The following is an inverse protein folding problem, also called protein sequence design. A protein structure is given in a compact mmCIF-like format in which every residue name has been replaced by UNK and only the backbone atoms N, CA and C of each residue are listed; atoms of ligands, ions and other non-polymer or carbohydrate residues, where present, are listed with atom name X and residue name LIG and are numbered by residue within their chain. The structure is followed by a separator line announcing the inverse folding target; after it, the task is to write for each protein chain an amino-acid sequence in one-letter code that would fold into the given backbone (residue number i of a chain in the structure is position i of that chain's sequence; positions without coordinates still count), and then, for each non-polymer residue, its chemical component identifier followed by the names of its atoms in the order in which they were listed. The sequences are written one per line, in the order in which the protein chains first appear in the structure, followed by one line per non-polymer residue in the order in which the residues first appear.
data_IF_529315831323
#
_entry.id   IF_529315831323
#
_cell.length_a   1.000
_cell.length_b   1.000
_cell.length_c   1.000
_cell.angle_alpha   90.00
_cell.angle_beta   90.00
_cell.angle_gamma   90.00
#
_symmetry.space_group_name_H-M   'P 1'
#
loop_
_entity.id
_entity.type
_entity.pdbx_description
1 polymer ?
#
# COMPACT_ATOMS: atom_id res chain seq x y z
N UNK A 1 -9.11 15.54 19.14
CA UNK A 1 -10.54 16.13 18.92
C UNK A 1 -11.07 16.97 19.36
N UNK A 2 -9.95 18.23 19.93
CA UNK A 2 -10.24 19.23 20.66
C UNK A 2 -11.01 20.28 20.16
N UNK A 3 -10.65 20.08 18.23
CA UNK A 3 -11.62 21.05 17.36
C UNK A 3 -12.47 20.35 16.88
N UNK A 4 -13.19 18.98 17.02
CA UNK A 4 -13.73 18.62 15.96
C UNK A 4 -13.78 18.44 14.84
N UNK A 5 -12.59 18.11 14.32
CA UNK A 5 -12.33 17.51 13.09
C UNK A 5 -12.94 16.74 12.57
N UNK A 6 -13.65 17.01 11.04
CA UNK A 6 -14.14 15.84 10.28
C UNK A 6 -13.07 15.09 9.84
N UNK A 7 -11.78 15.15 9.21
CA UNK A 7 -10.52 14.37 8.94
C UNK A 7 -8.92 14.58 9.59
N UNK A 8 -8.58 13.52 9.95
CA UNK A 8 -7.06 13.46 10.69
C UNK A 8 -6.69 12.65 9.62
N UNK A 9 -5.70 13.28 9.70
CA UNK A 9 -4.16 12.94 8.63
C UNK A 9 -3.21 12.38 10.02
N UNK A 10 -2.97 10.76 10.21
CA UNK A 10 -2.27 9.63 10.92
C UNK A 10 -0.93 9.43 9.90
N UNK A 11 0.20 9.75 10.19
CA UNK A 11 1.49 9.73 9.69
C UNK A 11 2.45 8.84 10.65
N UNK A 12 2.43 7.82 10.08
CA UNK A 12 3.13 6.40 11.14
C UNK A 12 2.62 6.02 12.65
N UNK A 13 1.41 6.56 12.90
CA UNK A 13 0.90 6.98 14.14
C UNK A 13 0.93 6.03 15.28
N UNK A 14 1.44 4.79 15.08
CA UNK A 14 1.64 3.35 15.78
C UNK A 14 3.77 2.75 15.58
N UNK A 15 3.84 3.50 14.90
CA UNK A 15 5.44 3.10 14.38
C UNK A 15 6.44 2.86 15.93
N UNK A 16 6.07 3.66 16.85
CA UNK A 16 7.14 3.39 17.69
C UNK A 16 6.54 2.76 19.15
N UNK A 17 5.24 1.97 19.03
CA UNK A 17 4.56 1.32 19.68
C UNK A 17 5.19 -0.38 20.20
N UNK A 18 4.75 -0.90 20.93
CA UNK A 18 5.15 -2.27 21.15
C UNK A 18 3.34 -2.80 20.66
N UNK A 19 3.76 -4.07 20.08
CA UNK A 19 2.18 -5.01 19.43
C UNK A 19 1.21 -4.60 20.28
N UNK A 20 1.32 -4.81 21.34
CA UNK A 20 0.26 -4.96 22.41
C UNK A 20 -0.16 -3.34 22.68
N UNK A 21 0.16 -2.27 22.29
CA UNK A 21 -0.29 -1.10 22.83
C UNK A 21 -0.38 -0.99 21.13
N UNK A 22 0.25 -1.08 20.11
CA UNK A 22 -0.60 -0.86 19.03
C UNK A 22 -1.91 -1.12 18.73
N UNK A 23 -1.72 -2.34 19.02
CA UNK A 23 -3.46 -3.17 19.06
C UNK A 23 -4.29 -2.30 19.85
N UNK A 24 -4.40 -1.83 21.11
CA UNK A 24 -5.12 -0.70 21.55
C UNK A 24 -5.10 0.43 20.88
N UNK A 25 -4.32 1.08 20.46
CA UNK A 25 -4.29 2.27 19.69
C UNK A 25 -5.35 2.28 18.37
N UNK A 26 -4.88 1.30 18.05
CA UNK A 26 -5.77 1.07 16.83
C UNK A 26 -7.76 0.62 16.82
N UNK A 27 -7.85 0.41 17.70
CA UNK A 27 -8.73 -0.17 18.63
C UNK A 27 -9.47 1.16 18.71
N UNK A 28 -8.91 2.08 19.24
CA UNK A 28 -9.53 3.34 19.96
C UNK A 28 -9.35 3.94 18.96
N UNK A 29 -8.63 4.19 17.42
CA UNK A 29 -8.89 5.12 16.10
C UNK A 29 -10.15 4.69 15.68
N UNK A 30 -10.44 3.27 15.77
CA UNK A 30 -11.68 2.76 15.07
C UNK A 30 -13.16 3.18 16.22
N UNK A 31 -12.63 3.10 17.39
CA UNK A 31 -13.97 3.70 17.87
C UNK A 31 -14.38 5.38 17.58
N UNK A 32 -13.43 6.17 17.47
CA UNK A 32 -13.41 7.13 17.34
C UNK A 32 -14.00 7.76 16.19
N UNK A 33 -13.79 7.33 14.80
CA UNK A 33 -13.88 7.08 13.76
C UNK A 33 -15.54 6.97 13.75
N UNK A 34 -15.68 5.85 14.84
CA UNK A 34 -17.86 5.11 14.64
C UNK A 34 -18.49 6.61 15.26
N UNK A 35 -17.53 6.66 16.17
CA UNK A 35 -18.16 7.70 17.24
C UNK A 35 -18.29 8.82 17.24
N UNK A 36 -17.31 9.64 16.58
CA UNK A 36 -17.48 11.14 15.76
C UNK A 36 -17.80 10.92 13.92
N UNK A 37 -17.70 9.99 13.51
CA UNK A 37 -17.83 10.25 12.12
C UNK A 37 -16.65 10.67 11.37
N UNK A 38 -15.32 10.15 11.65
CA UNK A 38 -14.37 10.69 11.69
C UNK A 38 -13.58 9.99 10.54
N UNK A 39 -13.34 10.87 8.99
CA UNK A 39 -11.89 10.25 8.27
C UNK A 39 -10.89 10.34 8.84
N UNK A 40 -10.26 9.25 8.41
CA UNK A 40 -9.21 9.40 8.31
C UNK A 40 -8.05 8.81 7.12
N UNK A 41 -7.42 9.61 7.17
CA UNK A 41 -5.85 9.34 6.02
C UNK A 41 -4.69 8.68 7.53
N UNK A 42 -4.69 7.27 7.19
CA UNK A 42 -4.09 6.72 7.92
C UNK A 42 -2.53 6.20 6.95
N UNK A 43 -1.20 6.20 7.11
CA UNK A 43 -0.06 6.50 6.76
C UNK A 43 0.89 5.63 7.71
N UNK A 44 1.52 4.56 6.61
CA UNK A 44 2.42 3.72 6.90
C UNK A 44 2.59 2.63 6.34
N UNK A 45 4.00 1.86 6.38
CA UNK A 45 4.57 0.89 5.58
C UNK A 45 4.12 -0.25 6.00
N UNK A 46 3.14 -0.62 7.38
CA UNK A 46 2.80 -2.12 7.88
C UNK A 46 1.59 -2.50 7.17
N UNK A 47 1.75 -2.96 6.32
CA UNK A 47 0.34 -3.66 5.46
C UNK A 47 -0.71 -4.50 6.95
N UNK A 48 0.00 -5.25 7.90
CA UNK A 48 -1.16 -6.07 8.94
C UNK A 48 -1.67 -4.26 9.78
N UNK A 49 -1.37 -3.64 9.67
CA UNK A 49 -1.94 -2.10 10.25
C UNK A 49 -2.81 -1.76 9.13
N UNK A 50 -2.53 -1.46 8.33
CA UNK A 50 -3.18 -0.90 6.85
C UNK A 50 -4.55 -1.97 6.99
N UNK A 51 -3.98 -3.32 7.24
CA UNK A 51 -5.37 -3.90 6.67
C UNK A 51 -6.64 -3.79 7.65
N UNK A 52 -6.08 -3.62 9.08
CA UNK A 52 -6.95 -3.51 10.50
C UNK A 52 -8.12 -2.27 10.31
N UNK A 53 -7.77 -0.72 9.68
CA UNK A 53 -8.14 0.15 9.62
C UNK A 53 -8.60 0.93 8.75
N UNK A 54 -8.03 0.66 7.39
CA UNK A 54 -8.62 1.11 5.97
C UNK A 54 -9.73 0.14 5.37
N UNK A 55 -10.65 1.01 4.84
CA UNK A 55 -11.45 1.03 3.82
C UNK A 55 -11.27 0.44 2.71
N UNK A 56 -10.05 1.89 1.98
CA UNK A 56 -9.30 1.87 0.91
C UNK A 56 -7.89 2.23 1.05
N UNK A 57 -7.39 1.42 0.22
CA UNK A 57 -5.71 1.63 0.41
C UNK A 57 -5.23 2.01 -0.91
N UNK A 58 -4.30 2.72 -1.13
CA UNK A 58 -3.28 3.35 -1.85
C UNK A 58 -1.43 3.26 -1.49
N UNK A 59 -1.16 2.00 -2.58
CA UNK A 59 0.33 1.83 -2.23
C UNK A 59 1.42 2.90 -3.50
N UNK A 60 2.55 3.73 -2.40
CA UNK A 60 2.99 4.03 -3.69
C UNK A 60 4.75 3.29 -3.28
N UNK A 61 4.79 3.86 -4.38
CA UNK A 61 6.45 3.43 -4.54
C UNK A 61 7.30 4.77 -5.46
N UNK A 62 8.14 4.84 -4.34
CA UNK A 62 9.38 6.52 -4.97
C UNK A 62 8.73 7.32 -5.47
N UNK A 63 7.23 8.11 -4.53
CA UNK A 63 6.73 9.19 -4.74
C UNK A 63 5.94 9.31 -5.75
N UNK A 64 5.11 7.76 -6.31
CA UNK A 64 3.84 7.64 -7.15
C UNK A 64 3.11 6.60 -6.51
N UNK A 65 1.58 6.85 -6.96
CA UNK A 65 0.77 5.84 -6.66
C UNK A 65 0.61 4.82 -7.36
N UNK A 66 0.74 3.44 -7.10
CA UNK A 66 0.81 2.36 -8.18
C UNK A 66 -0.15 1.80 -8.44
N UNK A 67 -1.00 1.74 -6.87
CA UNK A 67 -1.81 0.69 -7.46
C UNK A 67 -3.22 1.49 -6.15
N UNK A 68 -4.47 1.98 -6.03
CA UNK A 68 -5.16 2.37 -5.65
C UNK A 68 -6.56 1.15 -5.72
N UNK A 69 -7.19 0.88 -4.53
CA UNK A 69 -8.70 -0.14 -4.59
C UNK A 69 -9.13 -0.26 -2.85
N UNK A 70 -10.27 -0.95 -2.78
CA UNK A 70 -10.81 -1.15 -1.65
C UNK A 70 -9.91 -2.47 -1.08
N UNK A 71 -9.24 -2.53 0.19
CA UNK A 71 -9.15 -3.17 1.20
C UNK A 71 -8.51 -4.66 0.36
N UNK A 72 -10.11 -5.52 0.68
CA UNK A 72 -10.26 -6.69 0.18
C UNK A 72 -9.54 -7.14 -0.93
N UNK A 73 -10.03 -6.39 -1.98
CA UNK A 73 -9.24 -6.25 -3.53
C UNK A 73 -7.93 -6.49 -3.87
N UNK A 74 -7.14 -5.51 -3.14
CA UNK A 74 -5.73 -5.30 -3.21
C UNK A 74 -4.93 -6.47 -1.81
N UNK A 75 -5.75 -6.42 -0.90
CA UNK A 75 -4.60 -8.50 0.02
C UNK A 75 -5.48 -9.21 -0.64
N UNK A 76 -6.57 -9.25 -1.64
CA UNK A 76 -6.70 -10.67 -2.20
C UNK A 76 -6.40 -10.99 -3.89
N UNK A 77 -6.02 -9.93 -4.03
CA UNK A 77 -5.71 -10.15 -5.70
C UNK A 77 -5.20 -9.04 -6.36
N UNK A 78 -3.45 -8.60 -5.39
CA UNK A 78 -2.85 -7.44 -5.75
C UNK A 78 -2.79 -7.70 -7.29
N UNK A 79 -2.58 -6.05 -7.89
CA UNK A 79 -2.12 -6.10 -9.46
C UNK A 79 -0.83 -5.88 -9.68
N UNK A 80 -0.63 -4.60 -8.99
CA UNK A 80 0.65 -4.23 -9.80
C UNK A 80 2.30 -4.95 -8.85
N UNK A 81 3.04 -4.92 -9.77
CA UNK A 81 4.33 -6.04 -9.20
C UNK A 81 4.64 -5.83 -7.71
N UNK A 82 4.95 -4.48 -7.47
CA UNK A 82 4.91 -3.86 -5.99
C UNK A 82 4.35 -4.29 -5.29
N UNK A 83 2.85 -4.11 -5.57
CA UNK A 83 2.14 -4.36 -4.06
C UNK A 83 1.96 -6.06 -3.99
N UNK A 84 2.24 -6.56 -5.14
CA UNK A 84 2.13 -8.06 -5.14
C UNK A 84 3.08 -8.86 -4.34
N UNK A 85 4.68 -8.28 -4.24
CA UNK A 85 5.57 -8.13 -3.24
C UNK A 85 6.02 -7.77 -2.24
N UNK A 86 5.26 -6.69 -1.65
CA UNK A 86 5.08 -6.27 -0.64
C UNK A 86 4.10 -6.78 0.11
N UNK A 87 2.83 -7.59 -0.12
CA UNK A 87 1.87 -8.47 0.39
C UNK A 87 2.24 -9.81 0.58
N UNK A 88 3.29 -10.38 -0.52
CA UNK A 88 4.33 -11.38 -0.32
C UNK A 88 5.07 -11.17 0.61
N UNK A 89 5.77 -10.30 1.27
CA UNK A 89 6.63 -10.45 2.75
C UNK A 89 5.72 -10.39 3.99
N UNK A 90 4.67 -10.13 3.85
CA UNK A 90 3.77 -9.67 5.18
C UNK A 90 3.44 -11.07 5.94
N UNK A 91 3.98 -11.92 7.03
CA UNK A 91 3.44 -12.74 7.73
C UNK A 91 2.09 -13.25 7.83
N UNK A 92 2.01 -14.39 7.27
CA UNK A 92 0.67 -15.06 7.57
C UNK A 92 0.68 -15.71 8.56
N UNK A 93 -0.51 -15.71 9.23
CA UNK A 93 -0.44 -16.35 10.63
C UNK A 93 -0.96 -18.19 10.42
N UNK A 94 -1.50 -18.44 9.23
CA UNK A 94 -1.37 -19.97 8.82
C UNK A 94 -0.53 -20.50 7.56
N UNK A 95 0.10 -22.03 9.00
CA UNK A 95 0.81 -22.12 8.35
C UNK A 95 0.88 -23.52 7.47
N UNK A 96 -0.23 -23.12 7.01
CA UNK A 96 -1.07 -24.26 5.69
C UNK A 96 -0.66 -23.54 4.37
N UNK A 97 -0.71 -22.09 4.60
CA UNK A 97 -1.13 -21.15 3.22
C UNK A 97 0.46 -21.17 2.26
N UNK A 98 0.81 -21.84 1.86
CA UNK A 98 1.63 -21.90 0.69
C UNK A 98 1.97 -20.46 -0.16
N UNK A 99 3.06 -19.74 0.64
CA UNK A 99 3.58 -18.33 -0.11
C UNK A 99 3.70 -18.52 -1.42
N UNK A 100 3.81 -17.35 -2.15
CA UNK A 100 4.68 -17.16 -3.18
C UNK A 100 5.60 -16.52 -2.55
N UNK A 101 7.13 -16.81 -3.12
CA UNK A 101 8.19 -16.20 -1.84
C UNK A 101 8.08 -15.46 -3.48
N UNK A 102 8.34 -13.58 -2.99
CA UNK A 102 8.81 -13.09 -4.27
C UNK A 102 9.62 -12.55 -3.66
N UNK A 103 10.92 -12.62 -4.65
CA UNK A 103 12.46 -11.91 -3.79
C UNK A 103 12.69 -10.49 -4.94
N UNK A 104 12.28 -9.78 -4.47
CA UNK A 104 13.32 -8.29 -5.07
C UNK A 104 14.33 -8.30 -5.19
N UNK A 105 15.04 -8.73 -6.33
CA UNK A 105 16.59 -8.13 -6.84
C UNK A 105 16.63 -6.51 -6.84
N UNK A 106 18.17 -6.64 -6.36
CA UNK A 106 18.04 -5.16 -6.60
C UNK A 106 18.16 -4.34 -5.67
N UNK A 107 19.05 -3.05 -4.91
CA UNK A 107 18.32 -2.04 -4.34
C UNK A 107 17.58 -1.10 -4.75
N UNK A 108 16.75 0.01 -3.66
CA UNK A 108 16.23 0.63 -3.68
C UNK A 108 16.65 1.98 -4.77
N UNK A 109 16.12 1.93 -6.00
CA UNK A 109 16.50 3.31 -6.78
C UNK A 109 16.44 4.80 -5.99
N UNK A 110 17.86 5.65 -5.91
CA UNK A 110 17.63 7.04 -5.33
C UNK A 110 16.07 7.79 -5.59
N UNK A 111 15.49 8.34 -4.60
CA UNK A 111 14.16 8.79 -4.58
C UNK A 111 14.72 10.15 -5.23
N UNK A 112 15.76 11.42 -5.70
CA UNK A 112 16.38 12.14 -5.91
C UNK A 112 16.60 11.83 -7.28
N UNK A 113 16.87 10.91 -7.72
CA UNK A 113 17.11 10.44 -9.22
C UNK A 113 16.46 9.35 -9.45
N UNK A 114 14.95 9.61 -9.54
CA UNK A 114 14.39 8.35 -9.94
C UNK A 114 14.31 7.90 -11.17
N UNK A 115 14.30 6.21 -11.29
CA UNK A 115 14.50 5.67 -12.59
C UNK A 115 13.80 6.16 -14.02
N UNK A 116 13.92 6.08 -15.15
CA UNK A 116 12.58 6.78 -16.58
C UNK A 116 11.87 5.61 -16.55
N UNK A 117 10.60 6.33 -16.54
CA UNK A 117 9.42 5.43 -17.15
C UNK A 117 9.05 5.02 -15.96
N UNK A 118 8.10 3.82 -16.00
CA UNK A 118 7.75 3.10 -14.51
C UNK A 118 9.04 2.93 -13.52
N UNK A 119 8.79 3.47 -12.20
CA UNK A 119 9.71 3.75 -11.58
C UNK A 119 9.64 2.49 -10.37
N UNK A 120 9.27 1.25 -11.04
CA UNK A 120 9.63 -0.06 -10.11
C UNK A 120 10.35 -1.25 -11.32
N UNK A 121 10.39 -0.83 -12.79
CA UNK A 121 11.14 -1.34 -13.58
C UNK A 121 12.42 -1.97 -13.01
N UNK A 122 13.18 -1.75 -12.42
CA UNK A 122 14.65 -2.00 -11.98
C UNK A 122 14.61 -3.33 -11.33
N UNK A 123 13.25 -3.30 -10.35
CA UNK A 123 13.19 -4.59 -9.53
C UNK A 123 11.92 -5.21 -9.68
N UNK A 124 11.41 -5.15 -11.05
CA UNK A 124 9.94 -5.60 -11.12
C UNK A 124 10.75 -6.97 -12.03
N UNK A 125 9.86 -7.86 -12.23
CA UNK A 125 10.38 -9.70 -12.64
C UNK A 125 9.51 -9.24 -14.09
N UNK A 126 8.59 -8.11 -14.39
CA UNK A 126 7.50 -8.22 -15.42
C UNK A 126 8.58 -7.20 -16.21
N UNK A 127 9.24 -6.75 -15.78
CA UNK A 127 9.53 -5.21 -16.55
C UNK A 127 10.11 -5.71 -18.10
N UNK A 128 9.56 -4.51 -18.85
CA UNK A 128 9.68 -4.58 -20.74
C UNK A 128 10.44 -3.25 -21.24
N UNK A 129 10.37 -3.10 -22.35
CA UNK A 129 11.31 -2.12 -22.99
C UNK A 129 10.34 -1.49 -22.87
N UNK A 130 8.92 -1.34 -22.74
CA UNK A 130 8.30 0.58 -22.53
C UNK A 130 8.27 0.72 -21.02
N UNK A 131 8.36 -0.11 -20.47
CA UNK A 131 8.58 0.11 -18.79
C UNK A 131 9.75 0.50 -18.76
N UNK A 132 10.92 1.11 -18.91
CA UNK A 132 11.85 2.09 -19.02
C UNK A 132 12.11 3.23 -19.63
N UNK A 133 11.52 3.45 -20.16
CA UNK A 133 10.85 4.29 -21.62
C UNK A 133 9.70 5.55 -21.06
N UNK A 134 8.87 5.01 -21.09
CA UNK A 134 7.14 5.69 -20.15
C UNK A 134 6.52 5.46 -19.15
N UNK A 135 6.49 6.46 -18.78
CA UNK A 135 5.51 6.64 -16.99
C UNK A 135 4.17 6.02 -17.61
N UNK A 136 3.69 5.14 -16.66
CA UNK A 136 2.87 4.12 -17.20
C UNK A 136 2.00 5.50 -15.90
N UNK A 137 0.63 5.48 -16.80
CA UNK A 137 -0.75 6.23 -16.57
C UNK A 137 -0.86 5.88 -15.49
N UNK A 138 -1.76 6.79 -14.30
CA UNK A 138 -2.38 6.15 -13.40
C UNK A 138 -3.98 5.92 -14.02
N UNK A 139 -4.48 4.89 -14.48
CA UNK A 139 -5.55 5.32 -14.43
C UNK A 139 -6.58 4.02 -13.65
N UNK A 140 -8.24 3.68 -14.53
CA UNK A 140 -8.99 2.70 -13.65
C UNK A 140 -9.05 1.83 -14.48
N UNK A 141 -9.24 0.47 -13.78
CA UNK A 141 -9.26 -1.35 -14.39
C UNK A 141 -10.01 -1.36 -14.45
N UNK A 142 -10.98 -1.52 -13.15
CA UNK A 142 -12.52 -1.69 -12.52
C UNK A 142 -12.99 -0.61 -11.64
N UNK A 143 -14.39 -0.61 -11.57
CA UNK A 143 -14.99 0.22 -10.63
C UNK A 143 -14.16 0.07 -9.14
N UNK A 144 -13.60 1.42 -8.98
CA UNK A 144 -13.30 1.59 -7.48
C UNK A 144 -11.64 1.22 -7.52
N UNK A 145 -10.85 0.75 -8.61
CA UNK A 145 -9.65 0.20 -8.70
C UNK A 145 -8.80 1.13 -9.30
N UNK A 146 -7.44 1.20 -9.28
CA UNK A 146 -6.72 2.13 -10.33
C UNK A 146 -5.39 1.73 -10.08
N UNK A 147 -4.51 1.73 -11.23
CA UNK A 147 -3.11 0.89 -11.24
C UNK A 147 -2.25 2.18 -12.16
N UNK A 148 -1.02 1.96 -12.24
CA UNK A 148 -0.12 2.56 -12.81
C UNK A 148 0.84 1.34 -13.17
N UNK A 149 0.48 0.53 -14.18
CA UNK A 149 1.52 -0.28 -14.60
C UNK A 149 0.88 -0.85 -15.91
N UNK A 150 1.98 -0.85 -17.06
CA UNK A 150 1.76 -1.05 -18.16
C UNK A 150 1.63 -2.70 -18.78
N UNK A 151 1.19 -3.49 -17.52
CA UNK A 151 0.65 -4.72 -17.98
C UNK A 151 -0.51 -5.00 -17.73
N UNK A 152 -1.44 -3.41 -18.02
CA UNK A 152 -2.97 -3.30 -17.57
C UNK A 152 -3.31 -2.64 -18.90
N UNK A 153 -4.26 -2.41 -19.43
CA UNK A 153 -4.50 -1.97 -20.44
C UNK A 153 -5.66 -0.89 -19.72
#
# INVERSE_FOLDING_TARGET
LATQPKLIVADEPTSALDVSVQAQILNLMKELKEAFGLTYLFISHNMGVIRHLSDRVAVMYLGKVVEMGKKKDLFQSPMHPYTRALLAAVPTLDPKRKREEIILEGDVPSPIHPPRGCRFHPRCRYAFPRCSEEEPLFHSVEEGRSIACHLYP
#
